data_IF_782877111814
#
_entry.id   IF_782877111814
#
_cell.length_a   1.000
_cell.length_b   1.000
_cell.length_c   1.000
_cell.angle_alpha   90.00
_cell.angle_beta   90.00
_cell.angle_gamma   90.00
#
_symmetry.space_group_name_H-M   'P 1'
#
loop_
_entity.id
_entity.type
_entity.pdbx_description
1 polymer ?
#
# COMPACT_ATOMS: atom_id res chain seq x y z
N UNK A 1 -0.86 14.86 -7.90
CA UNK A 1 -1.92 14.35 -8.20
C UNK A 1 -1.86 13.24 -7.35
N UNK A 2 -2.68 13.17 -5.91
CA UNK A 2 -2.80 11.50 -5.85
C UNK A 2 -4.26 11.01 -6.24
N UNK A 3 -4.38 9.69 -6.52
CA UNK A 3 -5.92 9.19 -6.66
C UNK A 3 -5.95 7.52 -5.81
N UNK A 4 -6.84 8.01 -5.07
CA UNK A 4 -7.96 7.38 -4.55
C UNK A 4 -9.13 6.65 -5.13
N UNK A 5 -9.20 5.32 -4.86
CA UNK A 5 -10.42 5.03 -5.56
C UNK A 5 -10.68 4.17 -4.03
N UNK A 6 -11.72 4.04 -3.38
CA UNK A 6 -13.04 3.30 -2.72
C UNK A 6 -13.74 1.97 -3.18
N UNK A 7 -13.80 1.08 -3.55
CA UNK A 7 -14.45 0.16 -3.48
C UNK A 7 -15.28 -1.02 -2.52
N UNK A 8 -16.83 -1.09 -2.31
CA UNK A 8 -17.62 -2.26 -1.24
C UNK A 8 -18.02 -3.20 -2.30
N UNK A 9 -17.43 -4.20 -2.15
CA UNK A 9 -18.44 -5.46 -3.62
C UNK A 9 -18.42 -6.46 -2.56
N UNK A 10 -19.56 -7.54 -2.84
CA UNK A 10 -19.68 -8.93 -1.99
C UNK A 10 -18.72 -9.22 -0.85
N UNK A 11 -19.21 -8.39 0.15
CA UNK A 11 -18.59 -8.56 1.45
C UNK A 11 -16.93 -8.14 1.27
N UNK A 12 -16.36 -7.30 0.56
CA UNK A 12 -14.77 -7.04 0.42
C UNK A 12 -14.80 -5.09 0.38
N UNK A 13 -14.25 -4.94 0.96
CA UNK A 13 -13.61 -3.30 0.88
C UNK A 13 -12.39 -2.96 0.10
N UNK A 14 -12.09 -2.36 -0.68
CA UNK A 14 -11.07 -2.19 -1.45
C UNK A 14 -11.07 -0.63 -1.45
N UNK A 15 -9.47 -0.50 -1.03
CA UNK A 15 -9.05 0.50 -1.28
C UNK A 15 -7.70 0.65 -2.67
N UNK A 16 -7.43 1.63 -2.96
CA UNK A 16 -6.72 1.70 -4.02
C UNK A 16 -5.85 3.34 -4.24
N UNK A 17 -4.65 3.69 -3.79
CA UNK A 17 -3.76 4.77 -3.65
C UNK A 17 -3.14 4.94 -4.79
N UNK A 18 -2.98 5.65 -5.59
CA UNK A 18 -1.76 5.78 -6.55
C UNK A 18 -1.10 7.25 -6.80
N UNK A 19 -0.12 7.62 -7.20
CA UNK A 19 0.25 9.10 -7.21
C UNK A 19 1.36 8.73 -8.11
N UNK A 20 1.85 9.80 -9.20
CA UNK A 20 3.68 9.73 -9.62
C UNK A 20 4.32 10.23 -8.88
N UNK A 21 5.33 9.10 -9.47
CA UNK A 21 7.14 9.18 -8.78
C UNK A 21 7.74 9.69 -9.68
N UNK A 22 8.33 11.52 -8.64
CA UNK A 22 8.92 12.20 -8.49
C UNK A 22 10.22 12.11 -8.56
N UNK A 23 10.95 11.44 -8.33
CA UNK A 23 12.14 10.22 -8.14
C UNK A 23 12.58 8.61 -8.10
N UNK A 24 13.69 8.48 -8.54
CA UNK A 24 13.91 7.03 -8.59
C UNK A 24 13.80 6.33 -6.97
N UNK A 25 12.82 5.62 -6.96
CA UNK A 25 12.11 4.74 -5.95
C UNK A 25 12.62 3.13 -5.98
N UNK A 26 13.51 2.49 -5.03
CA UNK A 26 13.82 1.43 -5.25
C UNK A 26 12.42 0.85 -5.65
N UNK A 27 12.79 -0.72 -6.32
CA UNK A 27 12.08 -0.96 -6.49
C UNK A 27 11.37 -2.74 -6.04
N UNK A 28 12.00 -2.25 -4.97
CA UNK A 28 11.33 -3.13 -3.65
C UNK A 28 10.70 -2.01 -2.42
N UNK A 29 10.42 -0.94 -2.78
CA UNK A 29 10.17 0.12 -1.82
C UNK A 29 10.72 0.05 -0.43
N UNK A 30 12.11 -0.34 -0.65
CA UNK A 30 12.90 -0.42 0.25
C UNK A 30 13.48 1.62 0.46
N UNK A 31 13.29 1.83 2.45
CA UNK A 31 13.89 3.24 2.42
C UNK A 31 15.03 3.46 2.13
N UNK A 32 14.92 4.47 1.64
CA UNK A 32 16.39 5.18 1.50
C UNK A 32 16.88 6.64 2.72
N UNK A 33 15.67 6.14 3.44
CA UNK A 33 16.22 7.47 4.90
C UNK A 33 16.89 6.53 6.06
N UNK A 34 18.10 7.41 6.28
CA UNK A 34 19.32 6.53 7.09
C UNK A 34 19.14 5.97 8.30
N UNK A 35 17.55 5.92 9.15
CA UNK A 35 17.51 5.29 9.98
C UNK A 35 16.22 4.40 9.89
N UNK A 36 16.45 3.25 9.43
CA UNK A 36 15.90 1.96 9.22
C UNK A 36 14.88 1.45 9.92
N UNK A 37 14.81 1.64 10.94
CA UNK A 37 14.25 1.45 12.35
C UNK A 37 13.46 2.07 12.66
N UNK A 38 13.18 3.60 12.06
CA UNK A 38 11.61 3.93 12.37
C UNK A 38 10.93 4.46 10.85
N UNK A 39 11.41 4.06 9.68
CA UNK A 39 11.16 4.26 8.22
C UNK A 39 10.82 3.40 6.81
N UNK A 40 11.25 2.20 7.62
CA UNK A 40 10.44 0.83 6.68
C UNK A 40 9.74 0.42 7.17
N UNK A 41 8.96 0.77 8.66
CA UNK A 41 7.95 -0.29 8.90
C UNK A 41 6.65 0.32 8.08
N UNK A 42 6.16 1.33 7.07
CA UNK A 42 4.84 2.03 7.18
C UNK A 42 4.53 0.80 5.81
N UNK A 43 5.17 0.48 4.99
CA UNK A 43 4.43 -0.74 4.10
C UNK A 43 4.40 -1.92 4.90
N UNK A 44 5.32 -2.64 5.73
CA UNK A 44 5.68 -3.84 6.19
C UNK A 44 4.09 -4.19 7.40
N UNK A 45 4.55 -2.86 8.29
CA UNK A 45 3.28 -3.11 9.08
C UNK A 45 1.93 -2.87 8.89
N UNK A 46 1.92 -1.95 7.66
CA UNK A 46 0.34 -1.89 7.07
C UNK A 46 0.36 -3.46 6.51
N UNK A 47 1.46 -4.08 6.02
CA UNK A 47 1.16 -5.25 5.45
C UNK A 47 0.30 -6.25 6.34
N UNK A 48 0.75 -6.53 7.62
CA UNK A 48 0.73 -6.79 8.99
C UNK A 48 -0.57 -6.58 9.20
N UNK A 49 -1.24 -5.48 9.18
CA UNK A 49 -2.38 -5.06 9.79
C UNK A 49 -3.61 -5.64 9.25
N UNK A 50 -3.62 -5.46 7.48
CA UNK A 50 -4.41 -5.97 6.68
C UNK A 50 -4.68 -7.57 6.91
N UNK A 51 -3.12 -8.32 6.71
CA UNK A 51 -3.14 -9.41 7.36
C UNK A 51 -4.09 -10.18 8.16
N UNK A 52 -3.71 -9.47 9.66
CA UNK A 52 -4.46 -9.69 10.94
C UNK A 52 -5.84 -9.38 10.55
N UNK A 53 -6.11 -8.40 9.81
CA UNK A 53 -7.75 -8.25 9.23
C UNK A 53 -8.25 -9.27 8.47
N UNK A 54 -7.55 -10.31 8.29
CA UNK A 54 -8.51 -11.24 6.96
C UNK A 54 -7.80 -10.63 5.66
N UNK A 55 -7.29 -9.83 5.30
CA UNK A 55 -7.37 -9.17 4.11
C UNK A 55 -5.43 -9.05 3.62
N UNK A 56 -5.50 -7.96 2.23
CA UNK A 56 -4.07 -8.64 1.67
C UNK A 56 -3.86 -6.72 1.52
N UNK A 57 -2.46 -6.35 1.49
CA UNK A 57 -2.06 -5.46 0.87
C UNK A 57 -1.01 -5.31 0.16
N UNK A 58 -1.32 -4.87 -1.46
CA UNK A 58 0.05 -5.11 -2.33
C UNK A 58 0.56 -3.43 -2.87
N UNK A 59 1.80 -3.26 -2.40
CA UNK A 59 2.38 -2.36 -2.86
C UNK A 59 3.58 -2.29 -4.28
N UNK A 60 3.66 -1.43 -4.66
CA UNK A 60 4.73 -0.92 -5.58
C UNK A 60 4.86 0.08 -6.81
N UNK A 61 5.89 0.06 -7.31
CA UNK A 61 6.04 0.82 -8.27
C UNK A 61 6.17 1.01 -9.76
N UNK A 62 4.97 0.99 -10.64
CA UNK A 62 5.23 0.59 -12.40
C UNK A 62 4.70 1.92 -12.72
N UNK A 63 5.26 1.72 -14.30
CA UNK A 63 5.23 3.30 -15.34
C UNK A 63 5.46 4.64 -14.34
N UNK A 64 6.58 4.71 -13.98
CA UNK A 64 6.61 5.79 -12.87
C UNK A 64 5.39 6.70 -12.23
N UNK A 65 4.58 5.26 -11.82
CA UNK A 65 3.28 5.79 -10.39
C UNK A 65 3.32 4.63 -9.51
N UNK A 66 3.45 5.30 -7.97
CA UNK A 66 3.47 4.23 -7.22
C UNK A 66 2.12 3.69 -7.04
N UNK A 67 1.50 2.45 -6.76
CA UNK A 67 0.17 1.91 -6.06
C UNK A 67 0.28 1.05 -4.71
N UNK A 68 -0.65 1.22 -4.18
CA UNK A 68 -0.87 0.92 -3.13
C UNK A 68 -2.18 0.10 -3.15
N UNK A 69 -2.87 -1.35 -2.81
CA UNK A 69 -3.97 -2.01 -2.83
C UNK A 69 -4.35 -2.17 -1.73
N UNK A 70 -5.46 -2.50 -1.09
CA UNK A 70 -5.58 -2.87 0.34
C UNK A 70 -6.81 -3.43 0.21
N UNK A 71 -6.77 -4.65 0.32
CA UNK A 71 -8.66 -5.98 0.11
C UNK A 71 -8.11 -6.09 1.28
N UNK A 72 -9.95 -5.95 1.97
CA UNK A 72 -10.36 -5.98 3.41
C UNK A 72 -11.63 -6.78 3.11
N UNK A 73 -11.81 -8.03 4.18
CA UNK A 73 -13.08 -8.53 4.22
C UNK A 73 -14.27 -7.71 5.24
N UNK A 74 -15.44 -7.62 4.91
CA UNK A 74 -16.28 -7.00 5.69
C UNK A 74 -16.50 -7.98 6.71
N UNK A 75 -16.28 -7.31 8.62
CA UNK A 75 -16.37 -7.97 10.00
C UNK A 75 -18.07 -7.91 9.74
N UNK A 76 -18.47 -8.93 9.42
CA UNK A 76 -20.24 -9.19 9.91
C UNK A 76 -20.13 -8.77 11.81
#
# INVERSE_FOLDING_TARGET
MVLLRCRFDKGLFMLKVENPVVKKVNDDLSTTKQDKLKHGFGIIGMKDIALRHGGTLEAGVKNGRFSLVVCLPEKR
#
